data_IF_989954412740
#
_entry.id   IF_989954412740
#
_cell.length_a   1.000
_cell.length_b   1.000
_cell.length_c   1.000
_cell.angle_alpha   90.00
_cell.angle_beta   90.00
_cell.angle_gamma   90.00
#
_symmetry.space_group_name_H-M   'P 1'
#
loop_
_entity.id
_entity.type
_entity.pdbx_description
1 polymer ?
#
# COMPACT_ATOMS: atom_id res chain seq x y z
N UNK A 1 12.35 -12.81 1.83
CA UNK A 1 11.66 -11.62 2.53
C UNK A 1 11.25 -11.03 3.63
N UNK A 2 9.95 -12.26 4.36
CA UNK A 2 9.73 -12.04 5.73
C UNK A 2 9.97 -13.55 6.25
N UNK A 3 9.99 -13.65 7.24
CA UNK A 3 9.63 -15.49 7.78
C UNK A 3 11.13 -16.03 7.94
N UNK A 4 11.33 -17.02 8.71
CA UNK A 4 12.43 -17.58 9.31
C UNK A 4 13.53 -17.85 7.96
N UNK A 5 14.70 -17.43 8.04
CA UNK A 5 15.94 -17.95 7.27
C UNK A 5 16.67 -18.83 8.50
N UNK A 6 16.52 -20.28 7.64
CA UNK A 6 17.11 -21.67 8.20
C UNK A 6 18.88 -21.41 8.06
N UNK A 7 19.47 -20.77 7.24
CA UNK A 7 20.52 -20.72 6.43
C UNK A 7 21.35 -19.53 8.08
N UNK A 8 20.75 -18.97 7.53
CA UNK A 8 21.22 -17.25 8.19
C UNK A 8 20.87 -17.40 9.70
N UNK A 9 19.90 -18.60 9.95
CA UNK A 9 19.24 -18.59 11.72
C UNK A 9 19.04 -17.26 11.85
N UNK A 10 18.11 -16.63 11.17
CA UNK A 10 17.30 -15.38 11.29
C UNK A 10 15.81 -15.23 11.38
N UNK A 11 15.68 -14.41 12.08
CA UNK A 11 13.99 -14.38 11.49
C UNK A 11 13.06 -12.97 11.42
N UNK A 12 13.31 -12.51 9.94
CA UNK A 12 12.75 -11.73 9.28
C UNK A 12 11.39 -11.05 9.24
N UNK A 13 10.52 -11.70 10.44
CA UNK A 13 9.02 -11.93 10.66
C UNK A 13 7.96 -10.67 10.92
N UNK A 14 8.81 -9.46 11.48
CA UNK A 14 9.01 -8.20 11.41
C UNK A 14 8.40 -7.28 10.27
N UNK A 15 9.07 -7.83 9.35
CA UNK A 15 9.02 -7.50 7.96
C UNK A 15 7.72 -7.46 7.49
N UNK A 16 6.85 -8.23 7.92
CA UNK A 16 5.65 -8.38 7.41
C UNK A 16 4.76 -7.07 8.36
N UNK A 17 5.05 -6.80 9.12
CA UNK A 17 4.51 -5.27 9.34
C UNK A 17 5.15 -4.17 9.46
N UNK A 18 6.23 -4.38 8.62
CA UNK A 18 6.86 -2.82 7.69
C UNK A 18 5.92 -2.76 6.59
N UNK A 19 5.51 -4.39 5.89
CA UNK A 19 4.80 -4.16 4.73
C UNK A 19 3.81 -3.56 5.16
N UNK A 20 3.04 -4.29 5.47
CA UNK A 20 1.27 -3.47 6.32
C UNK A 20 1.08 -2.32 6.84
N UNK A 21 2.35 -1.94 7.03
CA UNK A 21 2.11 -0.63 7.95
C UNK A 21 2.43 0.56 6.53
N UNK A 22 3.21 0.47 5.57
CA UNK A 22 3.13 0.87 4.47
C UNK A 22 2.47 1.01 3.45
N UNK A 23 1.60 -0.32 3.18
CA UNK A 23 0.49 -0.25 2.98
C UNK A 23 -0.79 0.74 3.10
N UNK A 24 -0.70 0.71 3.99
CA UNK A 24 -1.95 1.58 5.13
C UNK A 24 -1.28 3.29 4.50
N UNK A 25 -0.18 3.20 5.02
CA UNK A 25 0.44 4.76 4.89
C UNK A 25 0.64 5.29 3.20
N UNK A 26 0.37 4.40 2.44
CA UNK A 26 0.28 4.81 1.14
C UNK A 26 -1.73 5.00 0.75
N UNK A 27 -2.25 4.04 1.30
CA UNK A 27 -3.78 4.71 0.99
C UNK A 27 -4.48 5.64 1.57
N UNK A 28 -3.08 6.50 2.50
CA UNK A 28 -3.48 8.12 3.13
C UNK A 28 -3.21 9.05 2.11
N UNK A 29 -1.94 8.49 1.22
CA UNK A 29 -1.54 9.15 0.18
C UNK A 29 -2.21 8.96 -1.48
N UNK A 30 -2.22 7.97 -1.58
CA UNK A 30 -3.00 7.98 -2.93
C UNK A 30 -4.76 7.90 -2.88
N UNK A 31 -5.02 7.56 -4.40
CA UNK A 31 -6.31 7.81 -4.66
C UNK A 31 -7.15 6.05 -4.42
N UNK A 32 -6.66 5.03 -4.13
CA UNK A 32 -6.48 3.97 -3.99
C UNK A 32 -6.72 2.93 -2.63
N UNK A 33 -7.76 2.63 -2.52
CA UNK A 33 -8.99 1.88 -1.01
C UNK A 33 -8.09 0.37 -1.31
N UNK A 34 -7.42 -0.13 -0.04
CA UNK A 34 -7.23 -1.31 0.39
C UNK A 34 -8.41 -2.37 0.42
N UNK A 35 -8.72 -3.04 -0.69
CA UNK A 35 -9.88 -4.36 -0.14
C UNK A 35 -9.27 -5.28 0.46
N UNK A 36 -8.96 -5.82 0.17
CA UNK A 36 -7.92 -7.03 0.72
C UNK A 36 -6.24 -7.44 0.79
N UNK A 37 -5.21 -7.83 1.58
CA UNK A 37 -4.26 -8.36 1.34
C UNK A 37 -3.86 -9.22 2.52
N UNK A 38 -2.67 -10.14 1.59
CA UNK A 38 -2.07 -11.31 2.26
C UNK A 38 -0.66 -10.78 2.49
N UNK A 39 0.27 -11.18 3.91
CA UNK A 39 1.98 -10.77 3.14
C UNK A 39 2.13 -12.03 3.62
N UNK A 40 2.88 -12.80 2.72
CA UNK A 40 3.33 -14.01 2.96
C UNK A 40 4.87 -13.95 3.53
N UNK A 41 5.51 -15.56 3.23
CA UNK A 41 7.32 -15.32 3.85
C UNK A 41 7.71 -14.96 2.59
N UNK A 42 7.38 -14.91 0.97
CA UNK A 42 7.91 -14.51 0.17
C UNK A 42 7.62 -13.77 -0.62
N UNK A 43 6.13 -13.46 -0.72
CA UNK A 43 5.25 -12.51 -1.93
C UNK A 43 4.37 -11.66 -0.45
N UNK A 44 3.23 -10.73 -1.43
CA UNK A 44 2.23 -10.52 -1.22
C UNK A 44 1.56 -10.56 -1.46
N UNK A 45 0.30 -10.75 -1.42
CA UNK A 45 -1.25 -10.57 -2.59
C UNK A 45 -1.78 -8.96 -1.97
N UNK A 46 -2.45 -8.00 -2.80
CA UNK A 46 -3.49 -6.69 -2.50
C UNK A 46 -4.46 -7.08 -3.67
N UNK A 47 -4.88 -6.57 -3.15
CA UNK A 47 -7.00 -6.63 -3.61
C UNK A 47 -6.90 -4.76 -3.21
N UNK A 48 -6.93 -3.87 -4.13
CA UNK A 48 -6.87 -2.62 -4.32
C UNK A 48 -8.01 -2.08 -5.43
N UNK A 49 -8.40 -0.89 -5.10
CA UNK A 49 -9.60 -0.42 -5.59
C UNK A 49 -9.22 0.72 -5.98
N UNK A 50 -9.31 1.31 -7.53
CA UNK A 50 -8.44 2.46 -8.03
C UNK A 50 -9.99 3.60 -7.74
N UNK A 51 -9.80 4.76 -6.98
CA UNK A 51 -10.96 5.42 -6.64
C UNK A 51 -10.74 7.01 -7.73
N UNK A 52 -11.55 6.94 -8.61
CA UNK A 52 -11.32 7.93 -10.07
C UNK A 52 -12.30 9.09 -9.68
N UNK A 53 -12.93 8.57 -8.71
CA UNK A 53 -14.26 9.97 -7.99
C UNK A 53 -13.19 10.95 -7.28
N UNK A 54 -12.04 10.36 -6.26
CA UNK A 54 -11.66 10.89 -5.06
C UNK A 54 -10.34 11.93 -6.44
N UNK A 55 -9.87 11.41 -7.39
CA UNK A 55 -9.29 12.11 -8.47
C UNK A 55 -9.95 13.25 -8.80
N UNK A 56 -10.90 12.94 -9.51
CA UNK A 56 -11.65 14.46 -10.02
C UNK A 56 -11.77 15.76 -9.19
N UNK A 57 -12.29 15.19 -7.80
CA UNK A 57 -12.42 15.89 -6.94
C UNK A 57 -11.16 16.86 -6.32
N UNK A 58 -9.79 15.80 -6.34
CA UNK A 58 -9.02 16.85 -5.82
C UNK A 58 -8.82 18.20 -6.14
N UNK A 59 -8.43 18.95 -5.28
CA UNK A 59 -7.66 20.49 -5.88
C UNK A 59 -6.36 20.07 -6.26
N UNK A 60 -5.74 20.44 -7.10
CA UNK A 60 -4.04 21.20 -7.12
C UNK A 60 -3.37 21.28 -5.84
N UNK A 61 -3.89 21.87 -4.88
CA UNK A 61 -3.31 21.92 -3.94
C UNK A 61 -3.11 20.71 -3.30
N UNK A 62 -3.88 19.95 -3.11
CA UNK A 62 -3.91 18.77 -1.96
C UNK A 62 -3.35 17.56 -3.28
N UNK A 63 -3.32 17.66 -4.29
CA UNK A 63 -2.26 17.07 -5.48
C UNK A 63 -0.97 17.27 -4.61
N UNK A 64 -0.42 18.57 -4.43
CA UNK A 64 0.56 18.99 -4.36
C UNK A 64 1.35 18.64 -2.77
N UNK A 65 0.26 18.83 -1.72
CA UNK A 65 0.20 18.26 -0.30
C UNK A 65 0.28 16.73 -0.37
N UNK A 66 -0.25 16.02 -0.73
CA UNK A 66 -0.54 14.59 -1.16
C UNK A 66 0.77 13.84 -1.52
N UNK A 67 1.49 14.45 -2.37
CA UNK A 67 2.73 14.30 -3.45
C UNK A 67 3.82 14.26 -2.45
N UNK A 68 4.08 15.48 -1.57
CA UNK A 68 4.83 15.85 -0.90
C UNK A 68 5.06 14.97 0.42
N UNK A 69 4.10 14.42 1.01
CA UNK A 69 4.61 12.93 1.89
C UNK A 69 5.32 12.17 1.65
N UNK A 70 5.74 12.17 0.22
CA UNK A 70 6.08 10.45 -0.32
C UNK A 70 7.71 11.54 -1.19
N UNK A 71 7.51 12.56 -1.75
CA UNK A 71 8.60 13.20 -2.90
C UNK A 71 8.81 14.25 -2.45
N UNK A 72 10.21 14.99 -2.94
CA UNK A 72 10.27 16.59 -2.76
C UNK A 72 9.10 16.99 -3.86
N UNK A 73 8.99 18.53 -3.42
CA UNK A 73 8.17 19.07 -3.66
C UNK A 73 9.68 20.27 -5.09
N UNK A 74 9.31 20.54 -6.38
CA UNK A 74 10.19 21.86 -6.81
C UNK A 74 9.77 23.13 -6.12
N UNK A 75 10.58 23.72 -4.89
CA UNK A 75 10.26 24.91 -4.61
C UNK A 75 9.43 26.16 -4.76
N UNK A 76 9.83 26.30 -6.60
CA UNK A 76 8.90 26.97 -7.16
C UNK A 76 7.49 26.99 -7.06
N UNK A 77 7.18 25.52 -7.31
CA UNK A 77 5.46 25.12 -6.76
C UNK A 77 5.15 25.66 -5.45
N UNK A 78 5.86 25.10 -4.06
CA UNK A 78 5.89 25.64 -2.74
C UNK A 78 5.48 27.18 -2.86
N UNK A 79 6.02 27.85 -3.52
CA UNK A 79 5.99 29.50 -3.05
C UNK A 79 5.44 30.34 -3.76
N UNK A 80 4.27 29.49 -5.28
CA UNK A 80 2.42 29.80 -5.67
C UNK A 80 2.28 29.64 -5.22
N UNK A 81 1.99 28.16 -4.11
CA UNK A 81 1.01 28.07 -3.35
C UNK A 81 1.05 28.64 -1.97
N UNK A 82 1.77 28.77 -1.35
CA UNK A 82 2.13 29.35 -0.10
C UNK A 82 1.63 30.83 0.15
N UNK A 83 1.98 31.62 -1.39
CA UNK A 83 1.88 33.06 -1.65
C UNK A 83 -0.28 33.13 -2.50
N UNK A 84 -0.56 32.03 -1.99
CA UNK A 84 -2.26 31.91 -3.39
C UNK A 84 -2.14 32.26 -4.41
N UNK A 85 -1.15 31.85 -5.38
CA UNK A 85 -1.15 32.30 -6.66
C UNK A 85 -1.78 31.24 -7.54
N UNK A 86 -2.49 31.82 -7.95
CA UNK A 86 -2.44 30.62 -9.56
C UNK A 86 -1.67 30.16 -9.51
N UNK A 87 -1.41 28.82 -10.04
CA UNK A 87 -0.28 27.47 -10.42
C UNK A 87 0.36 28.31 -11.84
N UNK A 88 1.27 28.49 -12.26
CA UNK A 88 1.90 28.52 -13.24
C UNK A 88 1.71 27.54 -14.72
N UNK A 89 1.65 27.26 -15.22
CA UNK A 89 1.69 26.07 -16.52
C UNK A 89 2.60 25.12 -16.33
N UNK A 90 3.44 25.63 -16.17
CA UNK A 90 4.72 24.64 -15.96
C UNK A 90 4.46 23.38 -14.52
N UNK A 91 3.61 24.54 -13.51
CA UNK A 91 3.18 24.10 -12.44
C UNK A 91 2.03 22.83 -12.15
N UNK A 92 1.18 23.24 -13.04
CA UNK A 92 0.00 22.78 -13.30
C UNK A 92 0.50 21.45 -14.40
N UNK A 93 1.08 21.28 -15.43
CA UNK A 93 1.59 20.18 -15.91
C UNK A 93 1.93 19.66 -15.23
N UNK A 94 3.40 19.77 -14.02
CA UNK A 94 4.05 18.31 -13.17
C UNK A 94 2.56 18.39 -12.41
N UNK A 95 1.67 18.86 -11.51
CA UNK A 95 0.54 18.45 -10.86
C UNK A 95 -0.17 17.52 -11.38
N UNK A 96 -0.68 17.86 -12.33
CA UNK A 96 -1.44 16.87 -13.25
C UNK A 96 -0.54 15.50 -13.59
N UNK A 97 0.69 15.82 -13.93
CA UNK A 97 1.34 14.25 -13.86
C UNK A 97 1.39 13.68 -12.19
N UNK A 98 1.79 14.59 -11.47
CA UNK A 98 1.18 13.96 -10.13
C UNK A 98 -0.14 13.13 -9.72
N UNK A 99 -1.22 13.90 -10.26
CA UNK A 99 -2.55 13.34 -10.11
C UNK A 99 -2.88 12.15 -10.52
N UNK A 100 -2.38 12.11 -12.03
CA UNK A 100 -2.42 10.81 -12.87
C UNK A 100 -1.55 9.60 -11.75
N UNK A 101 -0.70 10.16 -11.38
CA UNK A 101 0.25 8.52 -10.66
C UNK A 101 -0.58 8.24 -9.20
N UNK A 102 -1.03 9.24 -8.39
CA UNK A 102 -1.99 8.74 -7.56
C UNK A 102 -2.71 8.26 -7.45
N UNK A 103 -3.45 7.89 -8.72
CA UNK A 103 -4.37 6.82 -9.20
C UNK A 103 -3.65 5.53 -9.79
N UNK A 104 -2.33 5.67 -10.18
CA UNK A 104 -2.03 4.73 -11.10
C UNK A 104 -1.19 3.13 -9.62
N UNK A 105 -2.09 2.21 -9.97
CA UNK A 105 -1.23 0.73 -9.56
C UNK A 105 -0.10 0.56 -9.70
N UNK A 106 0.75 0.91 -10.63
CA UNK A 106 1.93 0.50 -10.85
C UNK A 106 3.02 1.46 -10.37
N UNK A 107 2.28 2.53 -9.70
CA UNK A 107 3.22 3.74 -9.08
C UNK A 107 2.83 3.50 -7.27
N UNK A 108 1.46 3.10 -6.96
CA UNK A 108 1.28 2.38 -5.62
C UNK A 108 2.41 1.48 -5.21
N UNK A 109 2.45 0.26 -6.44
CA UNK A 109 3.10 -1.00 -6.32
C UNK A 109 4.81 -0.61 -6.26
N UNK A 110 5.08 0.26 -7.36
CA UNK A 110 6.69 0.64 -7.34
C UNK A 110 6.76 1.47 -5.95
N UNK A 111 6.28 2.24 -5.20
CA UNK A 111 6.58 2.72 -3.80
C UNK A 111 6.63 2.39 -2.74
N UNK A 112 5.60 1.26 -3.17
CA UNK A 112 5.72 0.42 -1.58
C UNK A 112 6.89 -0.93 -1.90
N UNK A 113 7.04 -0.99 -2.94
CA UNK A 113 8.35 -2.19 -3.49
C UNK A 113 9.43 -1.44 -2.78
N UNK A 114 9.71 0.06 -3.59
CA UNK A 114 10.85 0.48 -3.55
C UNK A 114 11.54 0.56 -1.61
N UNK A 115 10.20 1.29 -0.98
CA UNK A 115 10.39 1.11 0.75
C UNK A 115 11.22 0.03 1.02
N UNK A 116 10.46 -0.65 1.00
CA UNK A 116 10.75 -2.02 1.48
C UNK A 116 12.15 -2.89 0.81
N UNK A 117 12.13 -2.68 0.02
CA UNK A 117 14.04 -2.83 -0.84
C UNK A 117 14.67 -2.16 0.15
N UNK A 118 14.43 -0.84 0.05
CA UNK A 118 15.75 0.28 1.05
C UNK A 118 16.03 -0.10 2.36
N UNK A 119 14.44 -0.37 2.56
CA UNK A 119 14.46 -0.99 4.40
C UNK A 119 15.62 -2.02 4.49
N UNK A 120 14.92 -3.25 3.63
CA UNK A 120 15.54 -4.34 4.39
C UNK A 120 16.92 -4.53 3.45
N UNK A 121 17.47 -3.93 2.70
CA UNK A 121 18.94 -4.13 2.17
C UNK A 121 19.60 -3.18 3.16
N UNK A 122 19.10 -2.38 3.81
CA UNK A 122 19.63 -1.46 5.09
C UNK A 122 20.18 -2.31 6.10
N UNK A 123 18.95 -3.30 6.17
CA UNK A 123 19.29 -3.89 7.73
C UNK A 123 19.87 -4.87 7.56
N UNK A 124 20.21 -5.79 6.14
CA UNK A 124 20.53 -6.57 5.71
C UNK A 124 22.44 -6.02 5.49
N UNK A 125 22.84 -5.22 5.25
CA UNK A 125 23.89 -4.25 4.98
C UNK A 125 24.41 -4.72 3.62
N UNK A 126 23.38 -5.04 2.49
CA UNK A 126 23.95 -5.00 1.49
C UNK A 126 23.04 -4.59 0.26
N UNK A 127 23.40 -4.60 -0.92
CA UNK A 127 23.34 -3.67 -1.80
C UNK A 127 22.52 -4.87 -2.88
N UNK A 128 21.72 -4.58 -3.96
CA UNK A 128 21.01 -5.20 -5.32
C UNK A 128 19.86 -5.67 -5.27
N UNK A 129 19.74 -5.81 -5.71
CA UNK A 129 18.10 -6.51 -5.87
C UNK A 129 17.51 -7.11 -5.20
N UNK A 130 16.45 -6.60 -4.18
CA UNK A 130 15.29 -7.51 -3.16
C UNK A 130 14.32 -8.11 -3.70
N UNK A 131 13.75 -7.89 -4.68
CA UNK A 131 12.26 -8.24 -5.56
C UNK A 131 12.83 -8.77 -7.31
N UNK A 132 12.49 -10.59 -7.32
CA UNK A 132 12.76 -11.63 -8.29
C UNK A 132 11.93 -11.21 -9.52
N UNK A 133 11.13 -9.66 -9.77
CA UNK A 133 10.15 -9.33 -10.83
C UNK A 133 9.49 -8.28 -10.94
N UNK A 134 9.08 -8.23 -12.08
CA UNK A 134 7.38 -7.56 -12.12
C UNK A 134 6.35 -7.76 -11.48
N UNK A 135 5.24 -7.13 -10.47
CA UNK A 135 4.48 -7.35 -10.19
C UNK A 135 3.43 -8.16 -11.32
N UNK A 136 2.80 -9.18 -10.78
CA UNK A 136 1.46 -9.13 -11.60
C UNK A 136 0.29 -8.69 -11.04
N UNK A 137 -0.80 -8.48 -12.26
CA UNK A 137 -1.84 -7.54 -11.96
C UNK A 137 -3.28 -8.27 -12.82
N UNK A 138 -4.22 -8.90 -12.87
CA UNK A 138 -5.55 -9.11 -13.07
C UNK A 138 -6.66 -7.61 -12.85
N UNK A 139 -7.13 -7.39 -13.86
CA UNK A 139 -8.40 -6.43 -13.80
C UNK A 139 -9.80 -7.68 -12.86
N UNK A 140 -10.66 -7.37 -12.42
CA UNK A 140 -11.82 -7.57 -11.35
C UNK A 140 -12.66 -6.44 -11.72
N UNK A 141 -13.53 -7.74 -12.68
CA UNK A 141 -14.28 -6.76 -13.40
C UNK A 141 -16.13 -6.55 -13.39
N UNK A 142 -15.95 -7.79 -11.96
CA UNK A 142 -17.80 -7.74 -11.34
C UNK A 142 -17.73 -8.46 -9.74
N UNK A 143 -18.60 -8.09 -8.93
CA UNK A 143 -18.58 -8.18 -7.76
C UNK A 143 -18.43 -9.71 -7.12
N UNK A 144 -18.48 -10.37 -8.01
CA UNK A 144 -18.57 -12.25 -7.48
C UNK A 144 -17.15 -12.21 -7.27
N UNK A 145 -16.50 -11.66 -9.03
CA UNK A 145 -15.17 -11.80 -8.73
C UNK A 145 -14.13 -11.03 -7.80
N UNK A 146 -14.64 -9.89 -7.53
CA UNK A 146 -14.21 -9.55 -6.41
C UNK A 146 -14.04 -9.83 -5.40
N UNK A 147 -15.58 -10.49 -4.51
CA UNK A 147 -15.54 -10.94 -3.64
C UNK A 147 -14.82 -12.43 -3.27
N UNK A 148 -14.80 -13.34 -4.71
CA UNK A 148 -13.89 -14.24 -4.94
C UNK A 148 -12.46 -14.26 -4.35
N UNK A 149 -11.62 -12.94 -4.86
CA UNK A 149 -10.79 -12.66 -5.06
C UNK A 149 -10.11 -12.17 -3.85
N UNK A 150 -10.82 -11.93 -2.68
CA UNK A 150 -10.98 -11.16 -1.61
C UNK A 150 -10.85 -12.31 -0.63
N UNK A 151 -12.03 -13.08 -0.85
CA UNK A 151 -11.37 -14.56 -0.16
C UNK A 151 -10.46 -14.90 -0.20
N UNK A 152 -10.23 -15.17 -1.37
CA UNK A 152 -8.88 -16.35 -1.75
C UNK A 152 -7.74 -15.74 -1.59
N UNK A 153 -7.93 -14.22 -1.10
CA UNK A 153 -6.29 -13.35 -0.31
C UNK A 153 -6.15 -14.07 0.86
N UNK A 154 -7.34 -13.19 1.55
CA UNK A 154 -7.06 -13.66 3.17
C UNK A 154 -7.30 -15.25 3.58
N UNK A 155 -7.90 -16.53 2.63
CA UNK A 155 -7.58 -17.70 2.95
C UNK A 155 -6.06 -18.28 2.18
N UNK A 156 -5.36 -17.00 1.96
CA UNK A 156 -3.91 -17.79 1.32
C UNK A 156 -2.59 -18.20 2.66
N UNK A 157 -2.91 -17.68 3.45
CA UNK A 157 -2.05 -18.03 5.13
C UNK A 157 -2.34 -19.43 5.54
N UNK A 158 -3.87 -19.63 5.33
CA UNK A 158 -4.37 -20.91 5.56
C UNK A 158 -3.85 -22.23 4.80
N UNK A 159 -4.18 -22.08 3.35
CA UNK A 159 -3.49 -22.72 2.38
C UNK A 159 -2.18 -23.20 2.07
N UNK A 160 -1.47 -22.00 2.67
CA UNK A 160 0.31 -22.33 2.74
C UNK A 160 0.68 -22.93 4.13
N UNK A 161 -0.43 -23.11 4.91
CA UNK A 161 -0.41 -24.26 6.46
C UNK A 161 0.78 -23.06 7.13
N UNK A 162 0.72 -21.74 6.88
CA UNK A 162 0.98 -20.56 7.88
C UNK A 162 0.10 -20.30 8.60
N UNK A 163 -0.88 -20.37 9.11
CA UNK A 163 -1.81 -20.09 9.80
C UNK A 163 -2.76 -21.50 9.75
N UNK A 164 -3.26 -21.97 10.85
CA UNK A 164 -4.31 -22.55 11.26
C UNK A 164 -5.94 -22.44 10.91
N UNK A 165 -6.19 -20.97 10.95
CA UNK A 165 -7.15 -20.19 10.82
C UNK A 165 -6.97 -18.75 10.82
N UNK A 166 -8.40 -17.91 10.02
CA UNK A 166 -8.11 -17.17 9.58
C UNK A 166 -8.10 -16.05 11.18
N UNK A 167 -8.49 -16.41 12.11
CA UNK A 167 -8.31 -15.41 13.25
C UNK A 167 -7.00 -15.76 13.77
N UNK A 168 -5.77 -16.70 13.49
CA UNK A 168 -4.46 -16.64 13.89
C UNK A 168 -3.75 -15.96 13.02
N UNK A 169 -4.66 -15.26 11.65
CA UNK A 169 -3.76 -14.66 10.51
C UNK A 169 -3.46 -13.40 10.55
N UNK A 170 -2.58 -12.82 11.24
CA UNK A 170 -2.49 -11.18 12.25
C UNK A 170 -1.97 -10.58 10.77
N UNK A 171 -2.02 -10.86 10.03
CA UNK A 171 -1.36 -10.11 8.38
C UNK A 171 -2.55 -10.06 7.57
N UNK A 172 -3.47 -10.60 7.67
CA UNK A 172 -4.53 -10.37 6.42
C UNK A 172 -5.20 -9.59 6.40
N UNK A 173 -6.12 -8.86 5.96
CA UNK A 173 -7.44 -8.16 5.92
C UNK A 173 -8.33 -8.46 6.69
N UNK A 174 -9.06 -10.21 6.12
CA UNK A 174 -10.09 -10.72 7.14
C UNK A 174 -9.93 -10.60 8.58
N UNK A 175 -8.83 -10.87 8.69
CA UNK A 175 -8.12 -10.26 10.64
C UNK A 175 -8.05 -9.10 11.29
N UNK A 176 -7.43 -8.07 10.01
CA UNK A 176 -7.77 -6.52 10.58
C UNK A 176 -9.33 -5.74 10.55
N UNK A 177 -10.26 -6.76 9.46
CA UNK A 177 -12.10 -6.43 9.86
C UNK A 177 -12.44 -6.79 11.15
N UNK A 178 -11.83 -8.40 11.19
CA UNK A 178 -12.51 -8.80 12.16
C UNK A 178 -12.12 -8.37 14.11
N UNK A 179 -10.65 -7.70 14.04
CA UNK A 179 -10.39 -6.70 15.53
C UNK A 179 -11.20 -5.76 15.10
N UNK A 180 -10.93 -4.75 14.33
CA UNK A 180 -12.38 -3.66 14.21
C UNK A 180 -13.87 -4.28 14.22
N UNK A 181 -14.25 -5.02 14.06
CA UNK A 181 -15.97 -5.29 14.67
C UNK A 181 -16.00 -5.75 15.70
N UNK A 182 -14.89 -6.17 16.36
CA UNK A 182 -14.51 -6.53 18.15
C UNK A 182 -14.57 -4.79 18.65
N UNK A 183 -14.05 -4.19 18.22
CA UNK A 183 -13.81 -2.89 19.20
C UNK A 183 -14.73 -1.85 18.76
N UNK A 184 -15.24 -1.75 17.68
CA UNK A 184 -17.15 -1.36 17.41
C UNK A 184 -17.42 -1.64 18.20
N UNK A 185 -18.16 -2.88 18.66
CA UNK A 185 -18.87 -3.65 19.45
C UNK A 185 -18.50 -3.31 20.60
N UNK A 186 -17.07 -3.59 20.98
CA UNK A 186 -16.64 -3.17 22.61
C UNK A 186 -17.14 -1.62 23.28
N UNK A 187 -16.69 -0.42 22.11
CA UNK A 187 -17.33 0.86 22.10
C UNK A 187 -18.95 1.23 22.45
N UNK A 188 -19.72 0.44 21.35
CA UNK A 188 -21.25 0.26 21.84
C UNK A 188 -21.49 -0.32 22.91
N UNK A 189 -20.83 -0.74 24.13
CA UNK A 189 -21.38 -1.52 25.24
C UNK A 189 -20.68 -0.58 26.55
N UNK A 190 -20.26 0.39 26.13
CA UNK A 190 -19.47 1.25 27.03
C UNK A 190 -20.40 2.84 27.30
#
# INVERSE_FOLDING_TARGET
>A
MCGRDQYAKKNYNHRRQWIKDRIHALQDVFCIDIAAYAIMNNHYHLVIHINKNKEQLLADGDVVKRWSRLFKIPTFIMKELDKGQTLSLRAQILVNIWRKRLVSASWFIKTLNEYIAKKANKEDDCTGRFWEGRFKSQALLDEKALMMCMAYVDLNPLRASMSTSIQSSDHTSAQARHVRSAQINLMNFS
#
